data_IF_991171261821
#
_entry.id   IF_991171261821
#
_cell.length_a   1.000
_cell.length_b   1.000
_cell.length_c   1.000
_cell.angle_alpha   90.00
_cell.angle_beta   90.00
_cell.angle_gamma   90.00
#
_symmetry.space_group_name_H-M   'P 1'
#
loop_
_entity.id
_entity.type
_entity.pdbx_description
1 polymer ?
#
# COMPACT_ATOMS: atom_id res chain seq x y z
N UNK A 1 -12.43 -22.23 -12.43
CA UNK A 1 -11.98 -21.22 -13.37
C UNK A 1 -10.44 -22.12 -13.19
N UNK A 2 -9.34 -22.88 -13.58
CA UNK A 2 -8.46 -23.23 -13.30
C UNK A 2 -7.40 -22.13 -13.33
N UNK A 3 -6.49 -21.81 -11.82
CA UNK A 3 -5.47 -21.09 -11.29
C UNK A 3 -4.13 -21.15 -12.05
N UNK A 4 -4.11 -20.52 -12.91
CA UNK A 4 -2.67 -20.20 -13.35
C UNK A 4 -1.62 -20.17 -13.20
N UNK A 5 -0.34 -20.23 -12.91
CA UNK A 5 0.82 -19.87 -12.28
C UNK A 5 0.96 -18.29 -12.71
N UNK A 6 0.42 -17.82 -13.73
CA UNK A 6 0.41 -16.71 -14.52
C UNK A 6 -0.72 -15.41 -13.86
N UNK A 7 -1.87 -16.15 -13.71
CA UNK A 7 -2.97 -15.57 -13.07
C UNK A 7 -2.79 -15.52 -11.74
N UNK A 8 -1.91 -16.18 -10.79
CA UNK A 8 -1.94 -16.13 -9.41
C UNK A 8 -0.58 -15.05 -9.05
N UNK A 9 0.38 -15.25 -9.89
CA UNK A 9 1.18 -14.33 -9.84
C UNK A 9 0.59 -13.02 -10.21
N UNK A 10 -0.32 -12.86 -11.10
CA UNK A 10 -0.55 -11.44 -11.77
C UNK A 10 -1.33 -10.53 -10.35
N UNK A 11 -2.04 -11.34 -9.51
CA UNK A 11 -2.99 -11.26 -8.63
C UNK A 11 -1.66 -11.01 -6.94
N UNK A 12 -0.83 -11.56 -6.90
CA UNK A 12 0.10 -11.16 -5.91
C UNK A 12 1.25 -9.88 -6.52
N UNK A 13 1.44 -9.62 -8.01
CA UNK A 13 2.36 -8.85 -8.08
C UNK A 13 1.55 -7.29 -8.08
N UNK A 14 -0.67 -7.39 -8.48
CA UNK A 14 -1.41 -6.11 -8.21
C UNK A 14 -1.78 -5.47 -7.03
N UNK A 15 -2.52 -6.74 -6.74
CA UNK A 15 -3.13 -6.75 -5.35
C UNK A 15 -2.56 -5.72 -4.12
N UNK A 16 -1.41 -5.91 -4.15
CA UNK A 16 -0.76 -5.86 -2.70
C UNK A 16 -0.51 -3.53 -3.18
N UNK A 17 -0.31 -3.52 -4.38
CA UNK A 17 0.07 -2.17 -4.68
C UNK A 17 -1.42 -0.94 -4.03
N UNK A 18 -2.30 -2.31 -5.23
CA UNK A 18 -3.54 -1.37 -4.94
C UNK A 18 -4.19 -1.28 -3.86
N UNK A 19 -3.80 -2.29 -2.57
CA UNK A 19 -4.38 -1.91 -1.10
C UNK A 19 -3.63 -1.14 -0.86
N UNK A 20 -2.10 -0.84 -1.19
CA UNK A 20 -1.09 0.11 -0.59
C UNK A 20 -1.48 1.69 -0.58
N UNK A 21 -2.12 1.86 -1.97
CA UNK A 21 -2.14 3.15 -2.43
C UNK A 21 -3.93 3.65 -1.76
N UNK A 22 -4.43 2.56 -2.12
CA UNK A 22 -6.70 2.73 -1.52
C UNK A 22 -6.12 3.62 0.35
N UNK A 23 -5.06 2.72 1.33
CA UNK A 23 -4.77 3.15 2.84
C UNK A 23 -4.19 4.64 2.57
N UNK A 24 -2.80 4.45 1.90
CA UNK A 24 -2.23 6.16 1.68
C UNK A 24 -3.53 7.07 1.22
N UNK A 25 -4.16 6.86 -0.25
CA UNK A 25 -5.21 7.88 -0.26
C UNK A 25 -6.74 8.15 0.87
N UNK A 26 -6.64 7.09 1.63
CA UNK A 26 -7.77 7.41 2.82
C UNK A 26 -6.82 8.40 3.46
N UNK A 27 -6.09 7.63 4.03
CA UNK A 27 -5.02 8.94 5.09
C UNK A 27 -4.98 10.17 4.91
N UNK A 28 -4.57 10.35 3.61
CA UNK A 28 -4.49 11.72 3.24
C UNK A 28 -5.81 12.58 2.42
N UNK A 29 -6.70 11.98 2.50
CA UNK A 29 -7.92 12.51 2.57
C UNK A 29 -8.16 12.98 4.03
N UNK A 30 -8.16 12.28 5.14
CA UNK A 30 -8.36 12.83 6.10
C UNK A 30 -7.94 13.79 6.97
N UNK A 31 -5.86 13.42 6.55
CA UNK A 31 -4.87 14.90 6.69
C UNK A 31 -5.62 16.28 5.57
N UNK A 32 -5.79 15.95 4.63
CA UNK A 32 -6.60 17.24 4.37
C UNK A 32 -8.02 17.90 4.68
N UNK A 33 -8.65 17.26 5.10
CA UNK A 33 -10.08 16.97 5.90
C UNK A 33 -9.43 18.46 7.08
N UNK A 34 -8.52 17.61 8.00
CA UNK A 34 -7.95 18.26 8.90
C UNK A 34 -7.17 19.78 8.65
N UNK A 35 -6.15 19.58 7.95
CA UNK A 35 -5.76 20.54 7.53
C UNK A 35 -6.55 22.25 6.61
N UNK A 36 -7.24 21.57 5.81
CA UNK A 36 -8.05 22.57 5.17
C UNK A 36 -8.99 22.98 5.54
N UNK A 37 -10.19 22.25 6.28
CA UNK A 37 -11.13 22.25 6.74
C UNK A 37 -11.57 22.38 8.14
N UNK A 38 -11.07 21.57 8.83
CA UNK A 38 -11.03 21.92 10.67
C UNK A 38 -10.16 22.85 11.13
N UNK A 39 -8.95 23.33 10.07
CA UNK A 39 -7.71 24.39 10.23
C UNK A 39 -7.09 23.80 11.49
N UNK A 40 -7.15 22.51 11.55
CA UNK A 40 -6.38 21.92 12.44
C UNK A 40 -4.99 21.56 12.12
N UNK A 41 -4.62 20.26 13.08
CA UNK A 41 -3.13 19.82 12.73
C UNK A 41 -3.43 18.11 12.63
N UNK A 42 -2.67 17.81 12.12
CA UNK A 42 -3.04 16.23 11.87
C UNK A 42 -2.02 15.35 12.49
N UNK A 43 -2.35 14.75 13.86
CA UNK A 43 -1.16 13.70 14.47
C UNK A 43 -0.91 12.15 13.60
N UNK A 44 0.11 12.62 13.02
CA UNK A 44 0.29 11.39 12.41
C UNK A 44 1.17 9.60 12.86
N UNK A 45 0.94 10.01 14.51
CA UNK A 45 1.33 8.82 14.88
C UNK A 45 0.24 8.34 15.78
N UNK A 46 -1.22 9.55 16.29
CA UNK A 46 -1.72 8.86 16.79
C UNK A 46 -3.45 9.07 15.79
N UNK A 47 -3.34 9.41 14.63
CA UNK A 47 -4.43 9.11 13.62
C UNK A 47 -5.38 10.24 13.76
N UNK A 48 -5.47 11.13 14.50
CA UNK A 48 -6.68 12.25 14.45
C UNK A 48 -6.09 13.22 14.42
N UNK A 49 -7.10 14.29 14.18
CA UNK A 49 -7.12 15.78 13.79
C UNK A 49 -6.76 16.81 15.53
N UNK A 50 -5.94 17.47 15.83
CA UNK A 50 -5.79 17.75 16.91
C UNK A 50 -5.53 19.36 16.97
N UNK A 51 -5.64 20.68 18.10
CA UNK A 51 -5.79 21.69 17.73
C UNK A 51 -3.85 22.09 17.80
N UNK A 52 -2.70 21.15 17.75
CA UNK A 52 -1.45 21.70 18.24
C UNK A 52 -0.73 20.79 17.06
N UNK A 53 0.46 21.55 16.64
CA UNK A 53 0.95 20.88 15.56
C UNK A 53 1.91 19.89 16.22
N UNK A 54 1.97 18.94 14.94
CA UNK A 54 2.30 17.35 15.52
C UNK A 54 3.41 17.37 14.11
N UNK A 55 4.54 16.80 14.44
CA UNK A 55 5.80 16.36 13.60
C UNK A 55 5.47 15.22 12.32
N UNK A 56 5.68 15.65 11.23
CA UNK A 56 5.35 15.22 9.94
C UNK A 56 6.22 13.44 10.46
N UNK A 57 5.35 12.32 10.24
CA UNK A 57 6.06 11.14 10.28
C UNK A 57 5.23 10.75 8.85
N UNK A 58 6.43 9.67 8.04
CA UNK A 58 6.19 9.37 7.15
C UNK A 58 5.03 7.96 7.18
N UNK A 59 4.40 7.91 6.22
CA UNK A 59 3.77 6.46 6.38
C UNK A 59 4.50 5.18 6.38
N UNK A 60 5.73 4.99 5.44
CA UNK A 60 6.24 3.75 5.42
C UNK A 60 7.33 3.71 6.98
N UNK A 61 7.57 5.33 7.76
CA UNK A 61 8.08 4.40 9.08
C UNK A 61 7.23 3.78 9.99
N UNK A 62 5.85 4.33 9.80
CA UNK A 62 4.83 4.05 10.89
C UNK A 62 4.80 2.40 10.35
N UNK A 63 4.32 2.39 9.42
CA UNK A 63 3.62 0.44 8.74
C UNK A 63 4.43 0.04 7.37
N UNK A 64 5.68 -0.04 8.15
CA UNK A 64 7.25 -0.54 7.78
C UNK A 64 6.37 -2.70 7.29
N UNK A 65 5.52 -2.72 7.75
CA UNK A 65 5.53 -4.36 7.64
C UNK A 65 5.08 -4.52 7.10
N UNK A 66 3.25 -3.12 6.77
CA UNK A 66 2.42 -3.18 5.26
C UNK A 66 3.12 -3.01 3.98
N UNK A 67 4.05 -1.88 3.95
CA UNK A 67 5.06 -1.63 3.24
C UNK A 67 5.78 -2.88 2.41
N UNK A 68 6.96 -2.78 3.31
CA UNK A 68 7.93 -3.80 2.74
C UNK A 68 6.83 -5.35 2.69
N UNK A 69 6.22 -5.56 3.28
CA UNK A 69 5.43 -7.07 3.27
C UNK A 69 4.41 -6.90 1.85
N UNK A 70 4.13 -5.86 1.43
CA UNK A 70 3.12 -5.58 0.01
C UNK A 70 3.95 -5.70 -0.99
N UNK A 71 5.06 -5.02 -0.88
CA UNK A 71 6.38 -4.94 -1.74
C UNK A 71 6.99 -6.38 -1.74
N UNK A 72 7.51 -7.67 -0.83
CA UNK A 72 8.05 -8.74 -1.31
C UNK A 72 6.83 -9.66 -1.65
N UNK A 73 5.35 -9.75 -1.24
CA UNK A 73 4.48 -10.33 -2.26
C UNK A 73 4.34 -9.86 -3.59
N UNK A 74 4.38 -8.91 -3.90
CA UNK A 74 4.76 -7.98 -5.03
C UNK A 74 5.88 -8.96 -5.91
N UNK A 75 7.26 -8.89 -4.87
CA UNK A 75 8.12 -9.63 -5.68
C UNK A 75 7.69 -11.20 -6.29
N UNK A 76 7.81 -11.71 -4.94
CA UNK A 76 6.57 -13.55 -5.24
C UNK A 76 5.72 -13.59 -6.70
N UNK A 77 4.96 -12.42 -6.69
CA UNK A 77 4.06 -12.27 -7.93
C UNK A 77 4.46 -12.39 -9.18
N UNK A 78 5.67 -11.22 -9.40
CA UNK A 78 6.72 -11.67 -10.51
C UNK A 78 7.10 -12.74 -10.66
N UNK A 79 8.06 -13.19 -9.64
CA UNK A 79 8.74 -14.82 -9.95
C UNK A 79 7.52 -15.45 -10.40
N UNK A 80 6.63 -15.77 -9.98
CA UNK A 80 5.05 -16.95 -10.32
C UNK A 80 4.87 -16.28 -11.58
N UNK A 81 4.96 -14.96 -12.40
CA UNK A 81 4.31 -14.36 -13.70
C UNK A 81 5.41 -15.02 -14.35
N UNK A 82 6.70 -14.43 -14.06
CA UNK A 82 8.08 -15.73 -15.26
C UNK A 82 8.00 -16.85 -14.92
N UNK A 83 8.06 -17.68 -13.84
CA UNK A 83 7.91 -18.85 -14.07
C UNK A 83 6.79 -19.62 -15.24
N UNK A 84 5.32 -18.92 -15.31
CA UNK A 84 4.24 -18.99 -15.78
C UNK A 84 4.32 -18.51 -17.51
N UNK A 85 5.15 -17.92 -17.61
CA UNK A 85 5.24 -17.61 -18.70
C UNK A 85 6.41 -18.77 -19.03
N UNK A 86 7.88 -18.82 -18.84
CA UNK A 86 8.69 -19.68 -19.07
C UNK A 86 8.65 -21.37 -19.58
N UNK A 87 7.23 -21.83 -18.66
CA UNK A 87 6.76 -23.15 -18.35
C UNK A 87 6.32 -23.14 -20.33
N UNK A 88 5.10 -21.75 -20.68
CA UNK A 88 4.87 -21.87 -21.82
C UNK A 88 4.96 -21.78 -23.05
N UNK A 89 6.01 -21.31 -23.21
CA UNK A 89 7.17 -21.03 -24.04
C UNK A 89 8.38 -22.33 -24.58
N UNK A 90 8.35 -23.18 -23.52
CA UNK A 90 9.22 -24.12 -23.67
C UNK A 90 8.53 -25.29 -23.41
#
# INVERSE_FOLDING_TARGET
MKLTSTRLGLILLVVPIVVLLTLFFVELGDIRQCELVDQGHWNYLAGHCGDTPSPFVPWIVRSPWLVNGGLLVSVVGLGLCMLGLYRRRG
#
